data_IF_798642922164
#
_entry.id   IF_798642922164
#
_cell.length_a   1.000
_cell.length_b   1.000
_cell.length_c   1.000
_cell.angle_alpha   90.00
_cell.angle_beta   90.00
_cell.angle_gamma   90.00
#
_symmetry.space_group_name_H-M   'P 1'
#
loop_
_entity.id
_entity.type
_entity.pdbx_description
1 polymer ?
#
# COMPACT_ATOMS: atom_id res chain seq x y z
N UNK A 1 8.49 15.15 11.58
CA UNK A 1 8.58 15.15 9.88
C UNK A 1 7.18 14.21 9.81
N UNK A 2 6.03 15.30 9.89
CA UNK A 2 4.73 14.62 10.08
C UNK A 2 4.52 14.33 8.44
N UNK A 3 4.11 12.88 8.09
CA UNK A 3 3.33 12.73 6.87
C UNK A 3 1.97 12.91 6.83
N UNK A 4 1.20 14.32 6.81
CA UNK A 4 -0.02 13.98 6.59
C UNK A 4 -0.81 13.22 5.38
N UNK A 5 -1.53 12.09 5.48
CA UNK A 5 -2.10 11.32 4.58
C UNK A 5 -3.41 12.27 4.38
N UNK A 6 -2.97 12.97 2.95
CA UNK A 6 -4.73 13.76 2.28
C UNK A 6 -5.47 12.66 1.34
N UNK A 7 -6.46 11.99 1.89
CA UNK A 7 -7.19 11.93 2.09
C UNK A 7 -8.27 12.26 0.05
N UNK A 8 -8.12 12.09 -1.19
CA UNK A 8 -9.07 12.58 -1.64
C UNK A 8 -10.10 12.75 -1.41
N UNK A 9 -11.17 13.78 -1.57
CA UNK A 9 -12.72 14.08 -2.08
C UNK A 9 -13.18 12.97 -2.23
N UNK A 10 -13.29 12.50 -3.57
CA UNK A 10 -13.79 11.31 -4.36
C UNK A 10 -13.41 10.07 -3.48
N UNK A 11 -12.65 10.09 -2.71
CA UNK A 11 -12.57 8.66 -1.53
C UNK A 11 -13.55 8.79 -0.53
N UNK A 12 -14.26 9.98 -0.02
CA UNK A 12 -15.28 10.18 0.82
C UNK A 12 -16.98 10.26 0.45
N UNK A 13 -16.63 10.55 -1.14
CA UNK A 13 -18.09 10.18 -1.93
C UNK A 13 -18.66 9.10 -1.96
N UNK A 14 -18.07 7.88 -2.15
CA UNK A 14 -18.21 6.33 -1.85
C UNK A 14 -18.89 6.27 -0.54
N UNK A 15 -18.40 6.81 0.42
CA UNK A 15 -18.35 6.04 1.93
C UNK A 15 -20.18 6.25 2.16
N UNK A 16 -20.70 7.33 1.88
CA UNK A 16 -22.06 7.46 1.79
C UNK A 16 -23.04 6.60 1.16
N UNK A 17 -22.43 5.35 0.09
CA UNK A 17 -23.52 4.67 -0.88
C UNK A 17 -22.77 3.16 -0.73
N UNK A 18 -21.82 3.42 0.60
CA UNK A 18 -21.51 1.45 0.49
C UNK A 18 -22.76 0.76 0.99
N UNK A 19 -24.09 -0.33 0.86
CA UNK A 19 -24.61 -0.69 1.05
C UNK A 19 -23.88 -1.75 2.02
N UNK A 20 -24.70 -1.73 3.30
CA UNK A 20 -23.87 -2.11 4.30
C UNK A 20 -23.49 -3.68 4.99
N UNK A 21 -22.30 -4.21 3.83
CA UNK A 21 -21.37 -5.12 3.83
C UNK A 21 -20.93 -4.19 4.95
N UNK A 22 -21.30 -4.90 6.24
CA UNK A 22 -20.61 -4.76 7.33
C UNK A 22 -18.99 -5.07 6.84
N UNK A 23 -18.12 -3.70 7.33
CA UNK A 23 -16.73 -4.36 7.13
C UNK A 23 -16.75 -5.00 7.68
N UNK A 24 -15.58 -6.09 7.14
CA UNK A 24 -15.30 -7.15 7.24
C UNK A 24 -13.98 -7.19 8.15
N UNK A 25 -14.47 -7.51 9.61
CA UNK A 25 -13.68 -6.54 10.58
C UNK A 25 -12.83 -6.84 10.33
N UNK A 26 -11.48 -5.67 10.19
CA UNK A 26 -10.22 -6.18 10.49
C UNK A 26 -10.09 -6.60 11.97
N UNK A 27 -10.88 -6.16 12.70
CA UNK A 27 -10.30 -6.75 14.24
C UNK A 27 -11.60 -7.31 14.69
N UNK A 28 -11.45 -8.44 15.26
CA UNK A 28 -12.44 -9.12 15.83
C UNK A 28 -13.12 -8.24 16.47
N UNK A 29 -14.78 -8.87 16.90
CA UNK A 29 -15.89 -8.01 17.91
C UNK A 29 -14.79 -7.76 19.59
N UNK A 30 -14.16 -8.29 19.53
CA UNK A 30 -13.55 -8.46 21.04
C UNK A 30 -11.61 -8.24 21.30
N UNK A 31 -11.05 -7.70 19.83
CA UNK A 31 -9.98 -7.68 19.12
C UNK A 31 -9.73 -6.53 20.59
N UNK A 32 -9.00 -6.01 21.51
CA UNK A 32 -8.51 -4.91 22.42
C UNK A 32 -8.00 -3.97 21.17
N UNK A 33 -7.32 -3.87 19.68
CA UNK A 33 -6.72 -3.03 18.62
C UNK A 33 -7.87 -2.40 18.30
N UNK A 34 -9.34 -2.89 18.25
CA UNK A 34 -10.41 -2.48 17.80
C UNK A 34 -11.10 -1.26 18.98
N UNK A 35 -10.73 -1.34 19.99
CA UNK A 35 -11.19 -0.50 20.99
C UNK A 35 -10.26 0.87 20.77
N UNK A 36 -8.92 0.97 20.97
CA UNK A 36 -8.54 2.41 20.26
C UNK A 36 -8.85 2.79 19.05
N UNK A 37 -9.33 2.38 18.19
CA UNK A 37 -9.75 2.85 16.45
C UNK A 37 -11.21 3.30 16.72
N UNK A 38 -11.77 2.62 18.14
CA UNK A 38 -13.48 3.44 17.94
C UNK A 38 -13.60 4.48 18.79
N UNK A 39 -12.44 4.83 19.94
CA UNK A 39 -11.95 5.71 20.87
C UNK A 39 -11.56 6.79 19.84
N UNK A 40 -11.08 6.53 19.00
CA UNK A 40 -10.34 7.47 18.06
C UNK A 40 -11.49 8.32 16.58
N UNK A 41 -12.09 7.26 16.66
CA UNK A 41 -13.79 7.47 15.55
C UNK A 41 -14.76 8.52 15.97
N UNK A 42 -14.81 8.15 17.52
CA UNK A 42 -15.55 8.89 18.82
C UNK A 42 -15.43 10.27 18.67
N UNK A 43 -14.07 10.52 19.20
CA UNK A 43 -13.38 12.03 19.38
C UNK A 43 -13.68 13.10 18.38
N UNK A 44 -13.18 12.31 16.89
CA UNK A 44 -13.47 12.71 16.15
C UNK A 44 -15.19 13.22 15.67
N UNK A 45 -15.84 12.46 15.79
CA UNK A 45 -17.32 12.17 15.12
C UNK A 45 -17.75 13.39 16.33
N UNK A 46 -17.28 13.32 17.68
CA UNK A 46 -17.85 14.35 19.17
C UNK A 46 -17.15 15.99 18.24
N UNK A 47 -16.25 15.84 17.77
CA UNK A 47 -15.43 16.92 17.59
C UNK A 47 -14.90 17.22 18.77
N UNK A 48 -14.55 16.40 19.44
CA UNK A 48 -13.45 16.28 20.64
C UNK A 48 -12.22 17.49 20.80
N UNK A 49 -11.82 17.93 22.24
CA UNK A 49 -10.69 18.85 21.77
C UNK A 49 -9.32 18.24 21.85
N UNK A 50 -8.64 19.39 21.31
CA UNK A 50 -7.14 18.49 20.94
C UNK A 50 -5.88 17.36 22.18
N UNK A 51 -6.47 17.91 23.17
CA UNK A 51 -5.83 16.67 24.91
C UNK A 51 -6.56 15.71 24.00
N UNK A 52 -7.78 15.65 23.71
CA UNK A 52 -8.39 14.25 23.56
C UNK A 52 -8.08 13.23 22.34
N UNK A 53 -8.28 14.67 21.45
CA UNK A 53 -7.75 13.38 19.85
C UNK A 53 -6.32 13.10 20.03
N UNK A 54 -5.02 14.01 20.88
CA UNK A 54 -3.75 13.52 20.91
C UNK A 54 -3.58 12.28 21.44
N UNK A 55 -4.36 12.24 22.56
CA UNK A 55 -4.73 10.95 23.37
C UNK A 55 -5.09 9.74 22.85
N UNK A 56 -6.28 9.67 21.88
CA UNK A 56 -6.90 8.58 21.25
C UNK A 56 -5.83 8.30 19.80
N UNK A 57 -5.31 9.30 19.42
CA UNK A 57 -4.87 8.82 17.99
C UNK A 57 -3.32 7.62 18.58
N UNK A 58 -2.86 8.31 20.05
CA UNK A 58 -1.62 7.57 20.33
C UNK A 58 -1.97 6.69 20.99
N UNK A 59 -2.93 5.99 21.56
CA UNK A 59 -3.32 5.12 21.86
C UNK A 59 -3.65 4.22 20.18
N UNK A 60 -4.38 4.20 19.71
CA UNK A 60 -4.57 4.14 18.62
C UNK A 60 -3.37 3.62 17.42
N UNK A 61 -2.65 4.08 17.44
CA UNK A 61 -1.14 3.91 16.93
C UNK A 61 -0.38 2.70 18.06
N UNK A 62 -0.50 2.68 18.84
CA UNK A 62 0.34 2.04 19.80
C UNK A 62 -0.59 0.52 19.79
N UNK A 63 -2.00 0.30 19.55
CA UNK A 63 -2.80 -0.69 19.53
C UNK A 63 -2.36 -1.33 17.53
N UNK A 64 -2.34 -0.59 16.97
CA UNK A 64 -1.65 -0.58 15.45
C UNK A 64 -0.10 -1.46 15.62
N UNK A 65 0.56 -0.32 16.65
CA UNK A 65 2.27 -1.28 16.82
C UNK A 65 2.28 -2.52 17.56
N UNK A 66 1.45 -2.79 18.38
CA UNK A 66 1.16 -3.94 18.89
C UNK A 66 0.84 -5.22 18.23
N UNK A 67 -0.01 -4.37 17.41
CA UNK A 67 -0.98 -5.20 16.62
C UNK A 67 -0.07 -6.22 15.33
N UNK A 68 0.92 -4.96 14.72
CA UNK A 68 1.90 -5.06 13.86
C UNK A 68 2.96 -6.50 14.47
N UNK A 69 3.49 -6.18 15.79
CA UNK A 69 4.62 -6.59 16.39
C UNK A 69 4.32 -8.20 16.62
N UNK A 70 2.98 -8.32 17.09
CA UNK A 70 2.54 -10.00 17.09
C UNK A 70 2.06 -10.70 16.21
N UNK A 71 1.74 -9.95 14.91
CA UNK A 71 1.92 -10.40 13.81
C UNK A 71 3.20 -10.79 12.67
N UNK A 72 3.93 -9.77 13.23
CA UNK A 72 5.42 -10.09 12.76
C UNK A 72 6.38 -11.60 13.73
N UNK A 73 6.09 -11.74 14.72
CA UNK A 73 6.51 -13.09 15.29
C UNK A 73 5.93 -14.27 14.65
N UNK A 74 4.59 -14.32 13.94
CA UNK A 74 4.25 -15.47 13.49
C UNK A 74 4.73 -16.00 12.22
N UNK A 75 4.61 -15.22 10.99
CA UNK A 75 4.66 -15.56 9.98
C UNK A 75 5.91 -15.52 8.83
N UNK A 76 6.92 -16.64 9.02
CA UNK A 76 7.66 -16.76 8.26
C UNK A 76 7.07 -16.75 6.56
N UNK A 77 8.25 -16.07 6.01
CA UNK A 77 7.40 -16.03 4.52
C UNK A 77 7.44 -17.39 3.76
N UNK A 78 6.85 -18.18 3.28
CA UNK A 78 7.14 -19.35 2.66
C UNK A 78 8.16 -19.09 1.17
N UNK A 79 9.28 -20.43 1.24
CA UNK A 79 10.05 -19.96 0.71
C UNK A 79 9.67 -19.77 -0.88
N UNK A 80 8.21 -20.56 -1.73
CA UNK A 80 7.80 -19.25 -3.02
C UNK A 80 8.04 -17.96 -3.06
N UNK A 81 6.97 -17.62 -1.73
CA UNK A 81 6.81 -15.95 -1.76
C UNK A 81 8.08 -15.23 -1.73
N UNK A 82 9.08 -15.61 -0.38
CA UNK A 82 10.08 -15.52 -0.72
C UNK A 82 10.58 -15.35 -2.04
N UNK A 83 11.28 -16.24 -2.86
CA UNK A 83 11.37 -16.22 -3.89
C UNK A 83 10.90 -15.53 -5.17
N UNK A 84 9.52 -15.03 -4.94
CA UNK A 84 8.85 -14.40 -5.88
C UNK A 84 9.51 -12.62 -6.17
N UNK A 85 9.11 -12.24 -4.39
CA UNK A 85 9.99 -10.95 -3.54
C UNK A 85 11.40 -10.66 -3.99
N UNK A 86 11.87 -11.60 -4.23
CA UNK A 86 13.66 -11.48 -4.96
C UNK A 86 13.41 -11.30 -6.26
N UNK A 87 12.98 -12.15 -6.94
CA UNK A 87 12.77 -11.93 -8.29
C UNK A 87 12.01 -10.65 -8.95
N UNK A 88 11.37 -10.25 -8.40
CA UNK A 88 10.25 -8.87 -8.74
C UNK A 88 11.59 -7.37 -8.33
N UNK A 89 11.68 -7.90 -6.80
CA UNK A 89 12.76 -6.73 -6.80
C UNK A 89 14.31 -6.88 -7.87
N UNK A 90 14.56 -7.55 -8.20
CA UNK A 90 15.33 -8.10 -9.16
C UNK A 90 15.65 -7.56 -10.18
N UNK A 91 13.98 -7.76 -11.28
CA UNK A 91 13.69 -7.68 -12.80
C UNK A 91 12.60 -7.00 -13.03
N UNK A 92 12.79 -5.45 -11.69
CA UNK A 92 11.78 -4.58 -11.57
C UNK A 92 11.09 -4.33 -13.07
N UNK A 93 12.33 -3.38 -13.61
CA UNK A 93 12.25 -3.10 -15.36
C UNK A 93 12.06 -3.98 -16.45
N UNK A 94 11.73 -4.92 -16.12
CA UNK A 94 12.43 -6.33 -17.59
C UNK A 94 10.81 -7.00 -17.81
N UNK A 95 10.40 -7.30 -19.00
CA UNK A 95 9.10 -8.00 -19.12
C UNK A 95 9.08 -9.13 -17.89
N UNK A 96 8.86 -9.48 -16.83
CA UNK A 96 8.72 -11.00 -16.16
C UNK A 96 7.28 -10.57 -15.79
N UNK A 97 6.71 -11.79 -16.67
CA UNK A 97 5.44 -12.01 -16.38
C UNK A 97 5.10 -13.18 -14.97
N UNK A 98 4.03 -12.86 -15.12
CA UNK A 98 3.19 -13.95 -13.84
C UNK A 98 3.19 -15.39 -13.74
N UNK A 99 3.36 -15.72 -14.92
CA UNK A 99 3.51 -17.24 -15.60
C UNK A 99 4.76 -17.72 -15.15
N UNK A 100 5.72 -16.60 -15.82
CA UNK A 100 7.24 -16.65 -15.32
C UNK A 100 7.89 -16.62 -14.03
N UNK A 101 6.99 -15.40 -13.36
CA UNK A 101 7.37 -15.82 -11.98
C UNK A 101 7.10 -16.41 -10.81
N UNK A 102 5.73 -17.03 -11.16
CA UNK A 102 5.54 -18.38 -10.56
C UNK A 102 6.08 -19.58 -11.06
N UNK A 103 6.58 -20.10 -12.02
CA UNK A 103 7.37 -21.44 -12.49
C UNK A 103 8.73 -21.31 -11.70
N UNK A 104 9.31 -19.62 -11.47
CA UNK A 104 10.78 -19.40 -11.08
C UNK A 104 10.35 -20.04 -9.21
N UNK A 105 9.37 -19.55 -9.05
CA UNK A 105 8.99 -19.49 -7.25
C UNK A 105 8.56 -20.88 -7.27
N UNK A 106 8.12 -21.56 -8.01
CA UNK A 106 7.94 -23.16 -7.73
C UNK A 106 6.29 -23.52 -7.57
N UNK A 107 5.92 -22.61 -7.93
CA UNK A 107 4.28 -22.91 -7.71
C UNK A 107 3.78 -22.38 -8.86
N UNK A 108 2.04 -22.90 -9.42
CA UNK A 108 0.90 -22.42 -9.99
C UNK A 108 0.82 -20.76 -10.28
N UNK A 109 0.48 -20.07 -10.71
CA UNK A 109 0.58 -18.41 -10.80
C UNK A 109 -0.66 -18.20 -10.43
N UNK A 110 -2.07 -19.48 -9.71
CA UNK A 110 -3.03 -19.38 -8.93
C UNK A 110 -2.43 -19.47 -7.50
N UNK A 111 -1.75 -20.43 -7.03
CA UNK A 111 -1.36 -20.58 -5.93
C UNK A 111 -0.39 -19.46 -5.59
N UNK A 112 -0.06 -18.75 -6.62
CA UNK A 112 1.31 -17.69 -5.88
C UNK A 112 0.60 -16.53 -5.50
N UNK A 113 -0.38 -16.44 -6.66
CA UNK A 113 -1.11 -14.88 -6.16
C UNK A 113 -1.61 -15.15 -5.07
N UNK A 114 -2.48 -16.15 -4.79
CA UNK A 114 -3.06 -16.41 -3.28
C UNK A 114 -2.24 -16.49 -2.29
N UNK A 115 -0.51 -17.06 -1.96
CA UNK A 115 -0.17 -17.44 -1.24
C UNK A 115 0.91 -15.84 -0.79
N UNK A 116 0.89 -15.26 -2.00
CA UNK A 116 1.43 -14.12 -1.93
C UNK A 116 0.37 -12.72 -1.06
N UNK A 117 -0.82 -13.13 -2.13
CA UNK A 117 -1.79 -11.62 -0.89
C UNK A 117 -1.74 -12.22 0.31
N UNK A 118 -1.78 -13.30 0.77
CA UNK A 118 -2.08 -13.64 2.04
C UNK A 118 -0.61 -13.86 2.86
N UNK A 119 0.16 -13.43 2.26
CA UNK A 119 1.76 -13.25 3.59
C UNK A 119 2.00 -11.63 3.34
N UNK A 120 1.84 -11.03 1.77
CA UNK A 120 2.49 -9.22 1.41
C UNK A 120 1.22 -8.86 1.24
N UNK A 121 -0.36 -9.11 1.68
CA UNK A 121 -1.02 -8.22 1.84
C UNK A 121 -1.88 -7.81 0.32
N UNK A 122 -0.98 -7.80 -0.59
CA UNK A 122 -1.41 -7.46 -2.16
C UNK A 122 -0.78 -8.41 -3.34
N UNK A 123 -1.40 -8.64 -4.06
CA UNK A 123 -1.06 -9.55 -5.46
C UNK A 123 0.29 -8.95 -6.10
N UNK A 124 1.10 -10.06 -6.44
CA UNK A 124 2.43 -9.98 -6.98
C UNK A 124 2.63 -8.95 -8.13
N UNK A 125 1.43 -8.39 -9.15
CA UNK A 125 1.53 -7.39 -10.17
C UNK A 125 1.44 -5.95 -9.32
N UNK A 126 0.58 -6.11 -8.18
CA UNK A 126 0.42 -4.49 -7.61
C UNK A 126 1.45 -4.13 -6.98
N UNK A 127 2.46 -4.97 -6.09
CA UNK A 127 3.64 -5.23 -5.42
C UNK A 127 4.46 -4.79 -6.48
N UNK A 128 4.66 -5.37 -7.86
CA UNK A 128 5.88 -4.69 -8.88
C UNK A 128 5.54 -3.33 -9.66
N UNK A 129 4.05 -3.15 -9.23
CA UNK A 129 3.78 -1.62 -10.21
C UNK A 129 3.86 -0.57 -8.70
N UNK A 130 4.04 -0.65 -7.34
CA UNK A 130 4.07 -0.10 -5.91
C UNK A 130 5.56 0.44 -6.29
N UNK A 131 6.43 -0.75 -6.37
CA UNK A 131 8.28 -0.73 -6.34
C UNK A 131 8.69 -0.10 -7.81
N UNK A 132 8.08 0.09 -9.02
CA UNK A 132 8.29 0.72 -10.16
C UNK A 132 7.76 2.50 -9.69
N UNK A 133 6.61 2.43 -9.33
CA UNK A 133 6.47 3.61 -8.64
C UNK A 133 7.20 4.79 -7.51
N UNK A 134 7.56 3.72 -6.75
CA UNK A 134 8.77 4.19 -5.77
C UNK A 134 9.62 4.32 -6.23
N UNK A 135 10.52 3.84 -7.29
CA UNK A 135 11.67 4.10 -8.02
C UNK A 135 11.50 5.29 -9.03
N UNK A 136 10.59 5.46 -9.43
CA UNK A 136 10.14 6.88 -10.06
C UNK A 136 9.83 7.84 -9.29
N UNK A 137 9.60 7.89 -8.23
CA UNK A 137 9.76 9.20 -6.97
C UNK A 137 11.16 9.19 -6.74
N UNK A 138 12.05 8.35 -6.77
CA UNK A 138 13.27 8.36 -6.49
C UNK A 138 14.25 9.36 -7.75
N UNK A 139 14.01 8.99 -8.75
CA UNK A 139 14.29 9.35 -10.22
C UNK A 139 13.37 11.06 -10.31
N UNK A 140 12.20 11.46 -9.95
CA UNK A 140 12.19 12.83 -10.44
C UNK A 140 12.35 13.43 -9.01
N UNK A 141 12.74 12.78 -7.90
CA UNK A 141 13.67 13.66 -6.86
C UNK A 141 15.27 13.93 -7.01
N UNK A 142 15.53 13.40 -7.85
CA UNK A 142 17.12 13.40 -8.66
C UNK A 142 16.89 14.38 -9.74
N UNK A 143 16.09 14.64 -10.32
CA UNK A 143 15.80 15.98 -11.39
C UNK A 143 15.81 14.90 -12.64
N UNK A 144 15.27 13.89 -12.70
CA UNK A 144 15.01 13.34 -14.05
C UNK A 144 13.54 13.53 -14.67
N UNK A 145 13.91 14.29 -15.80
CA UNK A 145 12.16 14.69 -16.41
C UNK A 145 11.14 13.50 -16.44
N UNK A 146 10.20 13.70 -16.09
CA UNK A 146 9.26 13.31 -16.10
C UNK A 146 8.54 12.50 -17.75
N UNK A 147 9.04 12.85 -18.22
CA UNK A 147 9.02 12.22 -19.73
C UNK A 147 9.74 10.74 -20.23
N UNK A 148 10.63 11.03 -19.69
CA UNK A 148 12.19 9.65 -19.71
C UNK A 148 11.90 8.68 -18.75
N UNK A 149 10.94 8.26 -17.39
CA UNK A 149 10.96 7.91 -16.43
C UNK A 149 10.22 6.84 -16.96
N UNK A 150 9.14 6.58 -17.71
CA UNK A 150 8.07 5.12 -17.95
C UNK A 150 9.14 4.21 -18.02
N UNK A 151 10.04 4.42 -19.58
CA UNK A 151 11.05 3.41 -19.63
C UNK A 151 11.90 2.56 -18.72
N UNK A 152 12.80 3.71 -18.05
CA UNK A 152 13.30 3.20 -16.92
C UNK A 152 13.11 2.59 -15.27
N UNK A 153 11.53 2.10 -15.48
CA UNK A 153 10.70 1.96 -14.13
C UNK A 153 10.51 1.04 -15.03
N UNK A 154 10.51 0.06 -16.51
CA UNK A 154 10.02 -0.95 -16.99
C UNK A 154 7.98 -0.42 -17.05
N UNK A 155 7.85 0.53 -17.23
CA UNK A 155 6.33 0.90 -17.86
C UNK A 155 5.98 1.46 -19.39
N UNK A 156 5.30 1.03 -19.90
CA UNK A 156 4.93 0.67 -21.05
C UNK A 156 5.06 2.48 -21.67
N UNK A 157 4.36 3.30 -21.29
CA UNK A 157 4.33 4.49 -21.63
C UNK A 157 4.10 5.86 -20.67
N UNK A 158 3.78 6.88 -20.91
CA UNK A 158 3.76 7.74 -20.04
C UNK A 158 2.58 7.80 -19.19
N UNK A 159 1.46 7.38 -20.21
CA UNK A 159 -0.31 7.43 -19.66
C UNK A 159 -0.61 6.25 -18.12
N UNK A 160 0.44 5.10 -18.69
CA UNK A 160 0.05 3.84 -17.54
C UNK A 160 1.35 4.46 -16.77
N UNK A 161 2.66 5.20 -16.37
CA UNK A 161 2.97 6.05 -15.66
C UNK A 161 2.03 6.72 -14.81
N UNK A 162 1.71 8.10 -15.43
CA UNK A 162 0.05 8.95 -14.84
C UNK A 162 -0.67 8.03 -14.14
N UNK A 163 -1.09 7.27 -14.81
CA UNK A 163 -2.21 6.32 -14.20
C UNK A 163 -1.88 6.00 -12.81
N UNK A 164 -0.48 4.75 -12.73
CA UNK A 164 -0.25 4.49 -11.24
C UNK A 164 0.08 5.36 -10.30
N UNK A 165 0.93 6.55 -10.92
CA UNK A 165 1.46 7.61 -9.47
C UNK A 165 0.61 8.49 -9.40
N UNK A 166 -0.33 8.78 -9.62
CA UNK A 166 -1.72 9.63 -9.63
C UNK A 166 -2.40 8.47 -8.52
N UNK A 167 -2.81 7.20 -8.71
CA UNK A 167 -3.28 6.35 -7.65
C UNK A 167 -2.61 6.25 -6.40
N UNK A 168 -1.10 5.64 -6.78
CA UNK A 168 -0.54 5.32 -5.42
C UNK A 168 0.52 6.79 -5.02
N UNK A 169 0.47 7.98 -5.74
CA UNK A 169 1.44 8.91 -4.85
C UNK A 169 0.44 9.62 -4.48
N UNK A 170 -1.17 9.92 -5.22
CA UNK A 170 -2.30 11.07 -5.08
C UNK A 170 -2.05 12.52 -5.91
N UNK A 171 -1.11 12.37 -6.56
CA UNK A 171 -0.24 13.63 -8.02
C UNK A 171 -0.11 13.21 -9.26
N UNK A 172 0.12 13.53 -9.88
CA UNK A 172 1.04 13.25 -11.15
C UNK A 172 2.36 13.26 -11.45
N UNK A 173 3.46 13.04 -11.63
CA UNK A 173 4.68 12.79 -12.12
C UNK A 173 5.25 13.90 -12.54
N UNK A 174 4.43 15.02 -12.79
CA UNK A 174 4.67 16.26 -13.30
C UNK A 174 4.48 17.23 -12.05
N UNK A 175 3.58 16.91 -11.54
CA UNK A 175 3.02 18.00 -9.82
C UNK A 175 4.33 17.70 -9.10
N UNK A 176 4.49 16.28 -8.90
CA UNK A 176 5.51 15.62 -7.94
C UNK A 176 7.03 16.19 -8.34
N UNK A 177 7.19 16.63 -9.58
CA UNK A 177 8.81 16.87 -9.94
C UNK A 177 8.77 18.76 -9.56
N UNK A 178 7.89 19.13 -9.46
CA UNK A 178 7.86 20.78 -9.47
C UNK A 178 7.85 20.82 -7.73
N UNK A 179 7.11 19.93 -6.96
CA UNK A 179 7.27 20.33 -5.61
C UNK A 179 8.41 19.31 -4.95
N UNK A 180 9.20 18.90 -5.49
CA UNK A 180 10.56 18.08 -5.07
C UNK A 180 11.98 18.74 -5.32
#
# INVERSE_FOLDING_TARGET
>A
TYQLIRLAPSLLEGIERVPSRRPQAWFAPEDPRAAALHRLHDAVAAGSDRFELECAITEAIDALAHAAATAEHGQTLTRPVRRALELIREQIADTLTLDELARQAGLDKFHLCRAFRAQVGMPPHAYRTQLRIMRAKVMLRAGVQPKDIAPRVGLYDQSQLNRHFRRIVGMTPGQFARDA
#
